data_IF_269962826404
#
_entry.id   IF_269962826404
#
_cell.length_a   1.000
_cell.length_b   1.000
_cell.length_c   1.000
_cell.angle_alpha   90.00
_cell.angle_beta   90.00
_cell.angle_gamma   90.00
#
_symmetry.space_group_name_H-M   'P 1'
#
loop_
_entity.id
_entity.type
_entity.pdbx_description
1 polymer ?
#
# COMPACT_ATOMS: atom_id res chain seq x y z
N UNK A 1 0.27 -17.17 -8.44
CA UNK A 1 -0.10 -15.90 -7.49
C UNK A 1 0.27 -15.22 -7.93
N UNK A 2 -0.46 -13.55 -7.72
CA UNK A 2 -0.05 -12.41 -8.49
C UNK A 2 0.61 -12.02 -7.34
N UNK A 3 2.00 -12.02 -7.80
CA UNK A 3 3.09 -11.01 -7.08
C UNK A 3 3.01 -9.12 -7.09
N UNK A 4 2.19 -8.62 -6.29
CA UNK A 4 2.38 -7.72 -6.06
C UNK A 4 3.30 -6.68 -5.62
N UNK A 5 3.44 -5.72 -6.60
CA UNK A 5 4.84 -5.20 -7.24
C UNK A 5 4.08 -3.78 -6.17
N UNK A 6 4.98 -3.86 -5.00
CA UNK A 6 4.49 -3.14 -4.06
C UNK A 6 5.40 -1.38 -3.99
N UNK A 7 6.35 -1.86 -5.40
CA UNK A 7 6.87 -0.07 -5.61
C UNK A 7 5.51 0.73 -6.74
N UNK A 8 4.94 -0.21 -7.43
CA UNK A 8 3.57 0.18 -8.62
C UNK A 8 2.71 0.10 -7.23
N UNK A 9 2.47 -0.60 -5.86
CA UNK A 9 1.15 -0.13 -5.17
C UNK A 9 1.59 1.05 -4.04
N UNK A 10 2.20 1.39 -4.59
CA UNK A 10 2.85 2.44 -3.40
C UNK A 10 3.14 3.79 -4.68
N UNK A 11 3.06 3.23 -5.66
CA UNK A 11 3.04 4.59 -6.79
C UNK A 11 1.69 4.99 -6.74
N UNK A 12 1.76 6.42 -6.76
CA UNK A 12 0.68 7.41 -7.28
C UNK A 12 -0.03 6.99 -8.51
N UNK A 13 -1.23 6.77 -8.91
CA UNK A 13 -2.14 6.32 -10.33
C UNK A 13 -2.22 7.35 -11.13
N UNK A 14 -1.44 8.74 -10.87
CA UNK A 14 -1.79 9.55 -11.34
C UNK A 14 -0.75 10.43 -11.90
N UNK A 15 0.05 10.54 -11.53
CA UNK A 15 1.97 10.86 -11.49
C UNK A 15 2.66 10.01 -10.95
N UNK A 16 2.43 8.84 -11.13
CA UNK A 16 4.06 7.71 -10.51
C UNK A 16 4.50 8.07 -9.39
N UNK A 17 4.67 8.80 -8.77
CA UNK A 17 5.31 9.38 -8.02
C UNK A 17 4.72 8.73 -6.33
N UNK A 18 6.26 8.32 -5.51
CA UNK A 18 5.73 7.27 -4.52
C UNK A 18 4.60 8.42 -3.39
N UNK A 19 3.51 8.21 -2.85
CA UNK A 19 3.01 8.64 -1.84
C UNK A 19 3.61 8.44 -0.69
N UNK A 20 3.43 9.28 0.26
CA UNK A 20 3.53 9.60 1.88
C UNK A 20 2.50 8.38 2.80
N UNK A 21 3.14 7.05 2.90
CA UNK A 21 1.84 6.26 3.62
C UNK A 21 1.56 6.95 4.88
N UNK A 22 0.40 7.71 6.19
CA UNK A 22 0.34 7.79 6.98
C UNK A 22 -0.41 6.59 7.51
N UNK A 23 -1.15 5.72 6.89
CA UNK A 23 -1.50 5.09 7.84
C UNK A 23 -2.02 3.64 7.07
N UNK A 24 -1.31 2.36 8.29
CA UNK A 24 -1.34 1.22 8.28
C UNK A 24 -2.08 0.11 9.02
N UNK A 25 -2.91 -0.80 8.87
CA UNK A 25 -3.55 -0.90 9.51
C UNK A 25 -4.03 -2.24 8.85
N UNK A 26 -3.93 -3.26 10.19
CA UNK A 26 -4.23 -4.95 10.24
C UNK A 26 -5.23 -4.87 10.21
N UNK A 27 -6.56 -5.55 9.28
CA UNK A 27 -7.72 -5.91 9.34
C UNK A 27 -7.83 -7.42 9.06
N UNK A 28 -7.93 -8.54 9.82
CA UNK A 28 -8.29 -9.45 9.58
C UNK A 28 -6.89 -10.32 8.30
N UNK A 29 -7.17 -10.86 7.31
CA UNK A 29 -6.03 -11.43 6.63
C UNK A 29 -5.80 -10.11 5.52
N UNK A 30 -6.08 -8.58 5.89
CA UNK A 30 -5.73 -8.04 4.90
C UNK A 30 -4.83 -6.47 5.84
N UNK A 31 -4.38 -5.84 4.73
CA UNK A 31 -3.53 -4.39 5.25
C UNK A 31 -4.25 -3.37 4.61
N UNK A 32 -4.89 -2.57 5.18
CA UNK A 32 -5.68 -1.13 4.59
C UNK A 32 -3.98 0.14 5.35
N UNK A 33 -3.99 0.22 3.96
CA UNK A 33 -2.58 1.28 3.50
C UNK A 33 -3.73 3.06 3.27
N UNK A 34 -3.86 3.52 4.09
CA UNK A 34 -3.74 5.32 3.18
C UNK A 34 -2.36 5.92 3.03
N UNK A 35 -2.51 6.19 1.64
CA UNK A 35 -1.22 7.16 1.54
C UNK A 35 -1.84 8.32 1.13
N UNK A 36 -1.08 9.44 0.85
CA UNK A 36 -0.93 10.75 -0.09
C UNK A 36 -0.07 11.11 -0.64
N UNK A 37 -0.54 11.62 -1.80
CA UNK A 37 0.42 12.19 -3.35
C UNK A 37 0.20 13.05 -2.27
N UNK A 38 1.58 14.45 -2.66
CA UNK A 38 1.59 15.87 -1.93
C UNK A 38 0.99 16.72 -3.24
N UNK A 39 0.39 15.92 -4.42
CA UNK A 39 0.19 16.81 -5.83
C UNK A 39 -1.16 16.37 -5.51
N UNK A 40 -1.66 15.11 -5.68
CA UNK A 40 -3.04 14.14 -6.14
C UNK A 40 -3.96 14.38 -4.93
N UNK A 41 -3.47 14.20 -4.07
CA UNK A 41 -4.35 14.23 -2.61
C UNK A 41 -4.18 12.52 -2.10
N UNK A 42 -5.20 11.87 -1.28
CA UNK A 42 -5.35 10.86 -0.29
C UNK A 42 -6.26 9.60 -1.49
N UNK A 43 -5.73 8.36 -1.22
CA UNK A 43 -6.21 7.41 -1.30
C UNK A 43 -5.85 6.31 -0.45
N UNK A 44 -6.82 4.98 -0.02
CA UNK A 44 -6.87 4.25 0.49
C UNK A 44 -6.94 2.69 -0.36
N UNK A 45 -5.88 2.11 0.25
CA UNK A 45 -6.28 0.70 -0.47
C UNK A 45 -5.68 -0.59 0.54
N UNK A 46 -6.09 -1.90 0.02
CA UNK A 46 -6.18 -2.97 0.58
C UNK A 46 -5.04 -4.07 -0.26
N UNK A 47 -3.92 -4.49 1.05
CA UNK A 47 -3.10 -5.64 0.06
C UNK A 47 -3.18 -6.95 1.37
N UNK A 48 -3.52 -7.89 0.79
CA UNK A 48 -3.51 -9.59 1.34
C UNK A 48 -2.73 -9.24 2.29
N UNK A 49 -2.42 -9.76 3.44
CA UNK A 49 -1.57 -10.34 4.26
C UNK A 49 -1.09 -11.70 4.07
N UNK A 50 -0.19 -11.45 2.82
CA UNK A 50 0.87 -12.79 2.64
C UNK A 50 1.63 -13.15 3.99
N UNK A 51 1.42 -14.84 4.03
CA UNK A 51 2.03 -15.63 5.09
C UNK A 51 3.65 -15.33 4.92
N UNK A 52 4.19 -14.34 4.38
CA UNK A 52 5.93 -13.80 4.40
C UNK A 52 6.44 -12.91 5.53
N UNK A 53 5.64 -13.16 6.31
CA UNK A 53 6.36 -12.66 7.91
C UNK A 53 7.17 -13.36 8.67
N UNK A 54 8.34 -14.35 7.79
CA UNK A 54 9.40 -14.65 8.02
C UNK A 54 10.51 -13.76 9.14
N UNK A 55 10.57 -13.02 9.51
CA UNK A 55 10.89 -12.34 10.18
C UNK A 55 10.68 -11.58 11.23
N UNK A 56 9.62 -11.66 12.31
CA UNK A 56 9.15 -11.64 14.28
C UNK A 56 9.49 -13.06 14.51
#
# INVERSE_FOLDING_TARGET
>A
MVDLDYSRAFSCPKCGEIGNIYLVKVAGNKIIIKQRCPTHGGRAFKIPLKDKDKYI
#
